data_IF_498246970679
#
_entry.id   IF_498246970679
#
_cell.length_a   1.000
_cell.length_b   1.000
_cell.length_c   1.000
_cell.angle_alpha   90.00
_cell.angle_beta   90.00
_cell.angle_gamma   90.00
#
_symmetry.space_group_name_H-M   'P 1'
#
loop_
_entity.id
_entity.type
_entity.pdbx_description
1 polymer ?
#
# COMPACT_ATOMS: atom_id res chain seq x y z
N UNK A 1 -2.02 14.73 -20.74
CA UNK A 1 -2.14 14.51 -19.16
C UNK A 1 -2.74 15.31 -18.12
N UNK A 2 -3.52 15.06 -17.76
CA UNK A 2 -4.17 15.96 -16.73
C UNK A 2 -3.23 16.68 -15.55
N UNK A 3 -2.46 17.95 -15.73
CA UNK A 3 -1.56 17.86 -14.78
C UNK A 3 -2.78 18.54 -13.84
N UNK A 4 -2.74 18.31 -12.42
CA UNK A 4 -3.44 19.38 -11.71
C UNK A 4 -3.36 18.41 -10.28
N UNK A 5 -3.82 19.03 -9.41
CA UNK A 5 -4.33 18.76 -7.57
C UNK A 5 -5.07 17.25 -8.09
N UNK A 6 -5.15 16.24 -7.35
CA UNK A 6 -6.24 14.73 -7.42
C UNK A 6 -6.58 14.86 -5.80
N UNK A 7 -8.04 14.91 -5.70
CA UNK A 7 -8.40 14.48 -4.33
C UNK A 7 -8.44 12.90 -4.26
N UNK A 8 -7.63 12.38 -3.58
CA UNK A 8 -7.97 10.83 -3.39
C UNK A 8 -8.65 10.24 -2.35
N UNK A 9 -9.58 9.72 -1.95
CA UNK A 9 -9.73 9.03 -0.73
C UNK A 9 -9.31 7.16 -0.34
N UNK A 10 -8.68 7.22 0.17
CA UNK A 10 -8.47 5.70 0.61
C UNK A 10 -9.63 4.85 0.79
N UNK A 11 -10.56 4.85 1.35
CA UNK A 11 -11.44 4.55 1.87
C UNK A 11 -12.78 3.57 0.84
N UNK A 12 -11.91 4.59 -0.12
CA UNK A 12 -12.93 3.66 -1.42
C UNK A 12 -11.28 2.60 -2.11
N UNK A 13 -10.71 2.43 -1.77
CA UNK A 13 -9.41 1.75 -1.84
C UNK A 13 -9.65 0.02 -2.64
N UNK A 14 -9.25 0.46 -4.02
CA UNK A 14 -9.79 -1.39 -4.88
C UNK A 14 -8.60 -2.58 -3.93
N UNK A 15 -7.97 -2.69 -3.48
CA UNK A 15 -7.30 -3.53 -3.30
C UNK A 15 -6.24 -3.01 -2.12
N UNK A 16 -7.15 -3.81 -1.44
CA UNK A 16 -6.61 -3.96 0.19
C UNK A 16 -5.46 -5.31 0.64
N UNK A 17 -4.64 -5.00 1.30
CA UNK A 17 -3.56 -6.07 1.57
C UNK A 17 -3.27 -5.99 2.84
N UNK A 18 -3.29 -6.97 4.05
CA UNK A 18 -3.15 -6.80 5.55
C UNK A 18 -1.67 -8.19 5.98
N UNK A 19 -0.90 -7.83 5.50
CA UNK A 19 0.45 -8.65 6.09
C UNK A 19 0.93 -8.54 7.59
N UNK A 20 1.06 -9.05 8.08
CA UNK A 20 1.70 -9.01 9.93
C UNK A 20 2.18 -7.26 9.92
N UNK A 21 1.30 -6.70 11.02
CA UNK A 21 1.70 -5.39 11.38
C UNK A 21 1.90 -4.35 10.26
N UNK A 22 0.80 -4.84 9.07
CA UNK A 22 0.81 -3.68 7.68
C UNK A 22 -0.49 -3.82 7.58
N UNK A 23 -0.80 -2.76 6.78
CA UNK A 23 -2.48 -2.44 6.08
C UNK A 23 -1.37 -1.48 4.74
N UNK A 24 -1.78 -1.96 3.70
CA UNK A 24 -1.26 -1.61 2.20
C UNK A 24 -2.78 -1.40 1.67
N UNK A 25 -3.24 0.33 0.86
CA UNK A 25 -4.74 0.36 0.30
C UNK A 25 -3.70 0.68 -0.83
N UNK A 26 -4.37 0.36 -1.90
CA UNK A 26 -3.98 1.08 -3.32
C UNK A 26 -5.08 1.67 -3.88
N UNK A 27 -5.08 2.88 -4.36
CA UNK A 27 -6.10 3.87 -5.35
C UNK A 27 -5.25 3.74 -6.60
N UNK A 28 -6.39 3.92 -8.00
CA UNK A 28 -5.80 4.32 -9.14
C UNK A 28 -6.67 5.52 -9.15
N UNK A 29 -5.16 6.83 -9.77
CA UNK A 29 -5.69 8.17 -10.52
C UNK A 29 -5.25 8.57 -11.47
N UNK A 30 -6.11 8.14 -12.32
CA UNK A 30 -5.80 7.97 -13.60
C UNK A 30 -5.24 6.85 -14.18
N UNK A 31 -3.83 7.13 -14.83
CA UNK A 31 -2.33 6.56 -14.90
C UNK A 31 -1.41 6.23 -14.08
N UNK A 32 -1.95 6.58 -12.76
CA UNK A 32 -1.13 6.30 -11.55
C UNK A 32 -2.01 5.43 -10.15
N UNK A 33 -0.78 4.56 -10.03
CA UNK A 33 -1.20 3.84 -8.58
C UNK A 33 -0.56 4.61 -7.44
N UNK A 34 -1.25 4.56 -6.26
CA UNK A 34 -0.87 5.91 -4.93
C UNK A 34 -1.39 4.13 -4.25
N UNK A 35 -0.41 3.92 -2.72
CA UNK A 35 -0.51 3.32 -2.42
C UNK A 35 -0.34 3.75 -0.85
N UNK A 36 -1.03 3.57 0.25
CA UNK A 36 -0.82 4.03 1.51
C UNK A 36 -0.53 2.62 2.38
N UNK A 37 0.94 2.77 3.34
CA UNK A 37 0.95 1.60 4.26
C UNK A 37 0.84 2.60 5.37
N UNK A 38 0.18 1.51 6.14
CA UNK A 38 -0.03 1.77 7.91
C UNK A 38 0.67 0.40 8.48
N UNK A 39 1.75 1.24 8.92
CA UNK A 39 2.60 -0.06 9.98
C UNK A 39 2.25 0.59 11.37
N UNK A 40 2.37 -1.12 11.96
CA UNK A 40 2.88 -0.67 13.40
C UNK A 40 3.78 -1.01 14.16
N UNK A 41 4.24 -0.13 15.41
CA UNK A 41 5.53 -0.58 16.06
C UNK A 41 6.44 -1.94 15.80
N UNK A 42 7.82 -2.34 15.95
CA UNK A 42 8.15 -3.03 15.64
C UNK A 42 8.11 -3.58 14.07
N UNK A 43 7.52 -3.35 13.21
CA UNK A 43 7.82 -3.61 11.66
C UNK A 43 8.92 -3.92 11.44
N UNK A 44 9.36 -5.41 10.70
CA UNK A 44 10.63 -5.11 9.61
C UNK A 44 9.51 -5.80 8.50
N UNK A 45 10.47 -5.16 7.58
CA UNK A 45 10.08 -5.83 6.24
C UNK A 45 10.57 -7.36 5.82
N UNK A 46 11.51 -7.96 6.67
CA UNK A 46 11.64 -9.25 6.27
C UNK A 46 10.93 -10.36 7.24
N UNK A 47 10.23 -9.52 8.08
CA UNK A 47 9.42 -10.53 9.24
C UNK A 47 7.82 -10.29 8.35
N UNK A 48 7.36 -9.30 8.29
CA UNK A 48 6.45 -8.86 8.20
C UNK A 48 5.79 -9.05 6.42
N UNK A 49 6.80 -8.47 5.38
CA UNK A 49 6.69 -8.61 3.87
C UNK A 49 6.56 -9.87 3.08
N UNK A 50 8.41 -10.00 3.56
CA UNK A 50 9.09 -10.84 2.76
C UNK A 50 8.73 -12.43 2.57
N UNK A 51 7.71 -12.74 3.54
CA UNK A 51 6.77 -14.62 3.81
C UNK A 51 5.76 -13.95 2.67
N UNK A 52 5.19 -12.77 2.51
CA UNK A 52 4.06 -12.85 1.87
C UNK A 52 4.39 -12.82 -0.18
N UNK A 53 5.44 -11.88 -0.49
CA UNK A 53 6.28 -11.64 -1.58
C UNK A 53 7.01 -12.74 -1.86
N UNK A 54 7.57 -13.60 -0.86
CA UNK A 54 8.58 -14.52 -1.38
C UNK A 54 9.69 -14.30 -1.97
N UNK A 55 10.03 -13.12 -1.07
CA UNK A 55 11.59 -12.60 -1.69
C UNK A 55 12.37 -12.73 -0.78
N UNK A 56 13.97 -12.96 -0.55
CA UNK A 56 14.93 -13.51 0.22
C UNK A 56 15.60 -11.72 1.12
N UNK A 57 14.81 -10.13 0.11
CA UNK A 57 15.65 -9.52 0.72
C UNK A 57 15.26 -8.95 2.82
#
# INVERSE_FOLDING_TARGET
MPSGINKIDFSSSDDIRKPDKTVVETVTVGATKVARLTVQPGWVWKECIAPVVGTDS
#
